data_IF_405554039821
#
_entry.id   IF_405554039821
#
_cell.length_a   1.000
_cell.length_b   1.000
_cell.length_c   1.000
_cell.angle_alpha   90.00
_cell.angle_beta   90.00
_cell.angle_gamma   90.00
#
_symmetry.space_group_name_H-M   'P 1'
#
loop_
_entity.id
_entity.type
_entity.pdbx_description
1 polymer ?
#
# COMPACT_ATOMS: atom_id res chain seq x y z
N UNK A 1 15.43 15.96 24.98
CA UNK A 1 15.45 14.90 24.10
C UNK A 1 14.23 14.26 23.99
N UNK A 2 12.83 14.59 22.81
CA UNK A 2 12.23 13.88 22.14
C UNK A 2 12.33 12.52 21.51
N UNK A 3 12.10 11.68 22.40
CA UNK A 3 12.19 9.66 21.41
C UNK A 3 10.82 10.33 20.14
N UNK A 4 11.11 10.31 19.71
CA UNK A 4 9.81 9.84 18.60
C UNK A 4 9.68 8.75 18.78
N UNK A 5 8.44 8.10 19.33
CA UNK A 5 8.13 7.20 19.17
C UNK A 5 7.40 6.72 17.23
N UNK A 6 8.78 5.71 17.34
CA UNK A 6 8.56 5.22 15.75
C UNK A 6 6.88 4.73 15.80
N UNK A 7 6.42 4.73 15.26
CA UNK A 7 5.15 4.44 15.19
C UNK A 7 5.23 3.38 13.73
N UNK A 8 4.73 1.89 14.37
CA UNK A 8 5.59 0.66 12.96
C UNK A 8 4.39 1.01 11.70
N UNK A 9 5.04 1.30 10.76
CA UNK A 9 4.64 1.45 9.77
C UNK A 9 5.01 2.80 9.32
N UNK A 10 5.05 3.84 9.79
CA UNK A 10 4.80 5.31 9.30
C UNK A 10 6.08 5.12 8.29
N UNK A 11 5.83 6.13 6.98
CA UNK A 11 6.97 6.34 6.06
C UNK A 11 7.30 7.48 6.34
N UNK A 12 8.66 8.26 6.02
CA UNK A 12 8.73 9.63 6.06
C UNK A 12 8.25 10.16 4.52
N UNK A 13 7.87 11.72 4.72
CA UNK A 13 7.52 12.06 3.26
C UNK A 13 7.97 11.55 2.22
N UNK A 14 9.45 12.00 2.22
CA UNK A 14 10.48 11.22 0.99
C UNK A 14 9.78 9.87 0.59
N UNK A 15 10.37 8.93 1.99
CA UNK A 15 9.92 7.64 1.20
C UNK A 15 8.31 7.40 0.51
N UNK A 16 7.58 8.28 0.95
CA UNK A 16 5.92 8.11 0.53
C UNK A 16 5.78 8.24 -0.75
N UNK A 17 6.76 9.53 -1.53
CA UNK A 17 6.83 9.49 -2.50
C UNK A 17 7.25 8.84 -3.89
N UNK A 18 8.79 8.59 -3.26
CA UNK A 18 9.58 7.16 -3.89
C UNK A 18 8.38 5.53 -3.45
N UNK A 19 7.70 5.55 -2.69
CA UNK A 19 6.97 4.28 -2.77
C UNK A 19 6.18 4.66 -3.58
N UNK A 20 5.48 5.20 -3.56
CA UNK A 20 3.69 5.20 -4.24
C UNK A 20 4.31 5.26 -5.77
N UNK A 21 5.64 5.85 -6.33
CA UNK A 21 5.89 6.01 -7.41
C UNK A 21 6.47 4.31 -7.99
N UNK A 22 7.20 3.22 -6.89
CA UNK A 22 7.47 2.12 -7.01
C UNK A 22 5.89 1.29 -7.28
N UNK A 23 5.01 1.98 -6.23
CA UNK A 23 3.88 1.47 -6.24
C UNK A 23 3.09 1.37 -7.92
N UNK A 24 3.14 2.14 -8.49
CA UNK A 24 2.67 2.38 -9.79
C UNK A 24 3.14 1.74 -10.39
N UNK A 25 4.76 1.70 -11.02
CA UNK A 25 5.71 0.87 -11.08
C UNK A 25 5.47 -0.85 -11.36
N UNK A 26 4.84 -1.63 -10.14
CA UNK A 26 4.25 -2.66 -10.18
C UNK A 26 3.08 -3.36 -10.36
N UNK A 27 1.79 -1.86 -10.57
CA UNK A 27 0.73 -1.64 -11.35
C UNK A 27 0.79 -1.99 -12.83
N UNK A 28 1.92 -0.78 -13.11
CA UNK A 28 1.70 -1.09 -14.90
C UNK A 28 2.49 -2.11 -15.42
N UNK A 29 3.68 -2.41 -14.69
CA UNK A 29 4.05 -3.85 -14.83
C UNK A 29 2.95 -4.67 -15.31
N UNK A 30 2.44 -4.98 -14.23
CA UNK A 30 1.22 -5.85 -14.00
C UNK A 30 0.07 -5.64 -14.97
N UNK A 31 -0.32 -4.57 -15.88
CA UNK A 31 -1.45 -4.05 -17.09
C UNK A 31 -2.48 -4.01 -16.13
N UNK A 32 -2.38 -3.53 -15.02
CA UNK A 32 -3.10 -2.08 -13.79
C UNK A 32 -2.92 -0.72 -13.67
N UNK A 33 -4.45 -0.08 -13.96
CA UNK A 33 -3.86 1.56 -14.50
C UNK A 33 -4.96 1.63 -13.56
N UNK A 34 -5.20 2.01 -12.05
CA UNK A 34 -5.85 2.58 -11.04
C UNK A 34 -4.99 3.73 -10.55
N UNK A 35 -5.97 4.31 -9.93
CA UNK A 35 -5.05 5.88 -9.36
C UNK A 35 -5.31 5.51 -7.74
N UNK A 36 -4.08 5.17 -6.61
CA UNK A 36 -3.93 5.21 -5.71
C UNK A 36 -4.20 6.65 -4.65
N UNK A 37 -5.25 6.30 -4.12
CA UNK A 37 -5.85 6.81 -2.76
C UNK A 37 -4.95 7.21 -1.81
N UNK A 38 -4.48 5.60 -1.40
CA UNK A 38 -3.82 5.76 -0.14
C UNK A 38 -3.44 4.16 0.00
N UNK A 39 -2.35 4.04 0.58
CA UNK A 39 -1.70 2.38 0.98
C UNK A 39 -1.33 2.95 1.87
N UNK A 40 -0.92 1.37 2.31
CA UNK A 40 -0.59 1.23 3.72
C UNK A 40 0.71 -0.57 3.88
N UNK A 41 2.04 0.01 4.59
CA UNK A 41 3.32 -0.99 4.48
C UNK A 41 2.00 -1.74 5.47
N UNK A 42 2.41 -3.49 5.32
CA UNK A 42 1.20 -4.50 5.81
C UNK A 42 2.62 -5.13 6.25
N UNK A 43 3.62 -5.47 5.85
CA UNK A 43 4.32 -6.16 6.77
C UNK A 43 6.60 -5.68 5.73
N UNK A 44 7.05 -6.08 6.54
CA UNK A 44 8.19 -5.66 6.14
C UNK A 44 9.39 -6.36 6.31
N UNK A 45 9.90 -7.51 5.47
CA UNK A 45 10.63 -8.64 5.62
C UNK A 45 11.82 -8.15 5.05
N UNK A 46 12.34 -7.67 5.61
CA UNK A 46 14.33 -7.07 6.51
C UNK A 46 14.60 -6.73 5.20
N UNK A 47 13.36 -5.15 4.46
CA UNK A 47 13.53 -4.46 3.43
C UNK A 47 14.07 -5.41 1.98
N UNK A 48 14.17 -6.41 1.89
CA UNK A 48 13.49 -7.27 0.76
C UNK A 48 12.68 -7.34 0.05
N UNK A 49 11.36 -7.64 0.94
CA UNK A 49 10.32 -7.56 0.32
C UNK A 49 9.11 -6.74 1.22
N UNK A 50 8.38 -5.80 0.92
CA UNK A 50 7.65 -5.00 1.23
C UNK A 50 6.28 -5.09 0.86
N UNK A 51 5.21 -5.51 1.79
CA UNK A 51 4.25 -6.07 1.50
C UNK A 51 3.03 -4.93 1.44
N UNK A 52 2.01 -4.60 0.84
CA UNK A 52 1.64 -3.17 0.92
C UNK A 52 -0.34 -3.73 0.09
N UNK A 53 -1.05 -2.66 1.13
CA UNK A 53 -2.14 -2.68 1.35
C UNK A 53 -2.60 -1.59 0.14
N UNK A 54 -2.74 -1.17 -1.07
CA UNK A 54 -3.29 0.06 -1.91
C UNK A 54 -5.08 0.00 -1.85
N UNK A 55 -5.27 1.23 -1.41
CA UNK A 55 -6.93 1.64 -1.86
C UNK A 55 -6.80 2.75 -2.87
N UNK A 56 -7.32 2.14 -3.79
CA UNK A 56 -7.77 3.02 -5.78
C UNK A 56 -8.47 4.32 -5.00
N UNK A 57 -8.90 5.50 -6.03
CA UNK A 57 -10.19 6.00 -6.00
C UNK A 57 -11.10 5.29 -6.28
N UNK A 58 -12.08 4.37 -6.95
CA UNK A 58 -12.83 3.52 -7.05
C UNK A 58 -13.28 2.67 -5.51
N UNK A 59 -12.45 2.54 -4.79
CA UNK A 59 -12.09 2.07 -3.63
C UNK A 59 -11.98 0.02 -3.82
N UNK A 60 -11.05 0.05 -4.75
CA UNK A 60 -10.70 -1.21 -4.99
C UNK A 60 -9.42 -1.15 -4.30
N UNK A 61 -9.22 -2.41 -3.78
CA UNK A 61 -7.91 -3.06 -2.45
C UNK A 61 -7.09 -3.78 -3.41
N UNK A 62 -5.67 -3.14 -3.37
CA UNK A 62 -4.95 -4.47 -4.13
C UNK A 62 -3.87 -4.61 -3.05
N UNK A 63 -3.97 -5.99 -3.29
CA UNK A 63 -2.57 -6.03 -2.35
C UNK A 63 -1.64 -6.90 -3.49
N UNK A 64 -0.06 -6.37 -3.14
CA UNK A 64 1.11 -6.73 -3.61
C UNK A 64 2.64 -6.39 -3.16
N UNK A 65 3.00 -6.69 -3.45
CA UNK A 65 4.62 -6.73 -3.22
C UNK A 65 5.71 -5.70 -4.04
N UNK A 66 6.29 -4.58 -2.72
CA UNK A 66 7.65 -4.25 -3.47
C UNK A 66 8.98 -5.03 -3.06
N UNK A 67 9.73 -5.55 -4.23
CA UNK A 67 11.10 -6.60 -4.05
C UNK A 67 11.73 -6.98 -5.34
N UNK A 68 12.80 -7.40 -5.34
CA UNK A 68 13.19 -7.90 -6.65
C UNK A 68 12.65 -8.30 -7.72
N UNK A 69 11.33 -9.33 -7.38
CA UNK A 69 10.46 -9.49 -8.22
C UNK A 69 8.79 -9.08 -7.47
N UNK A 70 8.37 -8.14 -8.43
CA UNK A 70 7.27 -7.54 -7.73
C UNK A 70 6.32 -8.39 -8.37
N UNK A 71 4.82 -8.38 -7.62
CA UNK A 71 3.98 -8.82 -7.76
C UNK A 71 2.57 -8.25 -7.46
N UNK A 72 1.37 -8.47 -8.11
CA UNK A 72 -0.22 -8.15 -7.61
C UNK A 72 -0.27 -9.25 -7.24
N UNK A 73 -1.03 -9.61 -6.01
CA UNK A 73 -1.14 -10.63 -5.52
C UNK A 73 -2.78 -10.70 -5.43
N UNK A 74 -3.65 -9.76 -5.39
CA UNK A 74 -5.03 -10.34 -5.36
C UNK A 74 -5.59 -8.83 -6.05
N UNK A 75 -6.90 -8.12 -6.47
CA UNK A 75 -7.59 -7.25 -6.34
C UNK A 75 -8.50 -7.48 -5.64
N UNK A 76 -9.34 -7.22 -5.17
CA UNK A 76 -10.48 -6.86 -4.24
C UNK A 76 -11.53 -5.49 -4.89
N UNK A 77 -12.59 -5.76 -5.60
CA UNK A 77 -13.86 -4.62 -5.84
C UNK A 77 -14.82 -4.81 -5.28
N UNK A 78 -15.55 -3.96 -5.49
CA UNK A 78 -16.51 -3.98 -4.73
C UNK A 78 -17.18 -3.45 -2.88
N UNK A 79 -15.51 -2.94 -2.39
CA UNK A 79 -16.13 -3.06 -1.05
C UNK A 79 -16.64 -1.53 -0.88
N UNK A 80 -17.68 -1.40 0.14
CA UNK A 80 -18.14 0.33 0.73
C UNK A 80 -17.04 0.61 1.54
N UNK A 81 -17.09 2.07 1.73
CA UNK A 81 -15.82 2.57 2.56
C UNK A 81 -15.88 1.78 4.07
N UNK A 82 -17.72 1.72 4.48
CA UNK A 82 -17.51 1.29 5.77
C UNK A 82 -16.89 -0.38 5.68
N UNK A 83 -17.03 -1.00 4.76
CA UNK A 83 -16.29 -2.52 4.85
C UNK A 83 -14.92 -2.14 5.06
N UNK A 84 -14.24 -1.43 4.34
CA UNK A 84 -12.60 -1.01 4.33
C UNK A 84 -12.57 -0.56 5.44
N UNK A 85 -12.98 0.00 6.08
CA UNK A 85 -12.83 0.94 7.11
C UNK A 85 -12.95 -0.34 8.28
N UNK A 86 -13.85 -1.06 8.14
CA UNK A 86 -13.88 -2.26 9.57
C UNK A 86 -12.55 -3.38 9.06
N UNK A 87 -12.72 -3.82 7.94
CA UNK A 87 -10.78 -4.59 7.95
C UNK A 87 -10.28 -4.22 7.92
N UNK A 88 -9.46 -3.23 7.22
CA UNK A 88 -8.02 -2.57 7.22
C UNK A 88 -8.23 -1.57 8.38
N UNK A 89 -9.35 -2.04 9.76
CA UNK A 89 -8.73 -0.83 10.91
C UNK A 89 -8.86 0.66 10.50
N UNK A 90 -9.14 1.33 9.65
CA UNK A 90 -9.11 2.68 9.29
C UNK A 90 -7.68 3.14 8.15
N UNK A 91 -6.43 1.96 8.46
CA UNK A 91 -5.05 2.39 7.90
C UNK A 91 -5.28 2.75 6.47
N UNK A 92 -6.80 2.63 5.53
CA UNK A 92 -6.75 2.83 4.07
C UNK A 92 -7.81 3.62 3.94
N UNK A 93 -7.75 4.93 4.68
CA UNK A 93 -8.48 6.16 4.49
C UNK A 93 -8.62 6.56 3.27
#
# INVERSE_FOLDING_TARGET
MLEQVEIEGQLSMFDMDETKNKLYEVLEANNYHYEIKSYYLHHDYIGLVKYFYIRTTDNTIIDLCLSEFPEVFAVYEGFTEAQIKKIYRGRLQ
#
